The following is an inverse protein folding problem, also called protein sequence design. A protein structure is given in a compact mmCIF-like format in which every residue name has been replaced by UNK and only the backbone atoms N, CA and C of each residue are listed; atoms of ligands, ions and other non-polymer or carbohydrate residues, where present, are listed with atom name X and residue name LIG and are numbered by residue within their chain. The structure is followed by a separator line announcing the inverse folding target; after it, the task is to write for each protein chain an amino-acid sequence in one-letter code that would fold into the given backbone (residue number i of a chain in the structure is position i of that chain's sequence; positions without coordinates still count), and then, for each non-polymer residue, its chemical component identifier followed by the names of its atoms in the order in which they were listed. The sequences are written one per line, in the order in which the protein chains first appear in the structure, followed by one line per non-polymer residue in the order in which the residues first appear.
data_IF_374185553233
#
_entry.id   IF_374185553233
#
_cell.length_a   1.000
_cell.length_b   1.000
_cell.length_c   1.000
_cell.angle_alpha   90.00
_cell.angle_beta   90.00
_cell.angle_gamma   90.00
#
_symmetry.space_group_name_H-M   'P 1'
#
loop_
_entity.id
_entity.type
_entity.pdbx_description
1 polymer ?
#
# COMPACT_ATOMS: atom_id res chain seq x y z
N UNK A 1 -16.81 -1.93 6.24
CA UNK A 1 -16.80 -0.73 5.51
C UNK A 1 -16.28 -0.98 3.98
N UNK A 2 -17.16 -0.46 3.22
CA UNK A 2 -16.66 -0.70 1.88
C UNK A 2 -16.26 0.29 1.02
N UNK A 3 -15.25 0.41 0.73
CA UNK A 3 -14.80 1.66 -0.18
C UNK A 3 -14.12 1.96 -1.56
N UNK A 4 -15.23 2.43 -2.31
CA UNK A 4 -15.48 2.97 -3.91
C UNK A 4 -14.68 3.81 -3.98
N UNK A 5 -13.75 4.07 -5.56
CA UNK A 5 -13.35 5.28 -6.48
C UNK A 5 -14.16 5.24 -7.50
N UNK A 6 -15.02 5.62 -8.29
CA UNK A 6 -15.34 6.02 -9.12
C UNK A 6 -14.94 6.95 -10.21
N UNK A 7 -14.15 6.66 -11.47
CA UNK A 7 -13.69 7.62 -12.05
C UNK A 7 -12.82 8.62 -11.85
N UNK A 8 -12.06 8.32 -10.36
CA UNK A 8 -11.54 9.39 -10.33
C UNK A 8 -10.34 9.69 -10.83
N UNK A 9 -10.05 11.19 -10.66
CA UNK A 9 -8.63 11.88 -11.45
C UNK A 9 -8.45 12.66 -10.37
N UNK A 10 -6.76 13.16 -10.83
CA UNK A 10 -6.04 14.64 -9.88
C UNK A 10 -5.23 15.19 -11.02
N UNK A 11 -5.73 16.48 -11.05
CA UNK A 11 -5.00 17.41 -11.57
C UNK A 11 -4.38 19.04 -10.74
N UNK A 12 -3.53 18.98 -11.11
CA UNK A 12 -2.41 19.96 -9.95
C UNK A 12 -1.57 20.78 -10.91
N UNK A 13 -2.37 22.20 -10.99
CA UNK A 13 -2.03 22.81 -11.86
C UNK A 13 -2.20 22.36 -13.63
N UNK A 14 -0.95 22.24 -14.26
CA UNK A 14 -0.88 21.70 -15.72
C UNK A 14 -0.72 20.04 -15.76
N UNK A 15 -0.31 19.51 -14.51
CA UNK A 15 0.00 18.78 -14.18
C UNK A 15 -1.20 17.19 -14.22
N UNK A 16 -1.17 16.21 -14.48
CA UNK A 16 -2.24 15.22 -14.00
C UNK A 16 -1.06 14.28 -12.82
N UNK A 17 -1.76 13.85 -11.76
CA UNK A 17 -1.26 13.56 -10.95
C UNK A 17 -1.47 11.79 -10.52
N UNK A 18 -3.21 12.31 -11.14
CA UNK A 18 -3.74 10.88 -11.33
C UNK A 18 -4.63 10.95 -12.36
N UNK A 19 -4.39 9.69 -13.42
CA UNK A 19 -5.07 9.49 -14.76
C UNK A 19 -6.53 9.08 -13.80
N UNK A 20 -7.63 9.12 -14.88
CA UNK A 20 -9.16 8.40 -14.66
C UNK A 20 -8.75 7.02 -14.28
N UNK A 21 -9.37 6.73 -12.74
CA UNK A 21 -9.28 5.53 -12.46
C UNK A 21 -10.52 4.70 -11.77
N UNK A 22 -10.61 3.25 -11.58
CA UNK A 22 -11.75 2.95 -10.23
C UNK A 22 -11.09 2.24 -9.74
N UNK A 23 -11.49 1.73 -8.51
CA UNK A 23 -10.59 0.84 -7.58
C UNK A 23 -11.78 0.78 -6.39
N UNK A 24 -12.14 -0.85 -6.07
CA UNK A 24 -12.94 -0.59 -4.72
C UNK A 24 -12.11 -1.63 -3.69
N UNK A 25 -11.06 -1.32 -3.08
CA UNK A 25 -10.62 -2.29 -2.06
C UNK A 25 -11.68 -3.64 -1.30
N UNK A 26 -11.18 -4.52 -1.19
CA UNK A 26 -12.57 -5.47 -0.04
C UNK A 26 -12.36 -4.99 0.69
N UNK A 27 -13.46 -5.19 1.39
CA UNK A 27 -14.06 -4.92 2.57
C UNK A 27 -13.19 -5.93 3.46
N UNK A 28 -12.90 -5.51 4.49
CA UNK A 28 -11.94 -6.57 5.50
C UNK A 28 -11.00 -7.33 5.24
N UNK A 29 -10.16 -6.52 3.84
CA UNK A 29 -9.02 -7.36 3.29
C UNK A 29 -7.86 -6.48 3.68
N UNK A 30 -6.43 -6.41 3.08
CA UNK A 30 -5.55 -6.11 2.45
C UNK A 30 -5.76 -5.59 1.16
N UNK A 31 -5.27 -4.33 1.06
CA UNK A 31 -5.25 -3.69 -0.44
C UNK A 31 -4.02 -3.47 -0.60
N UNK A 32 -3.24 -3.57 -1.08
CA UNK A 32 -1.24 -3.24 -1.64
C UNK A 32 -1.69 -2.12 -2.71
N UNK A 33 -0.98 -1.24 -2.32
CA UNK A 33 -1.00 -0.13 -4.02
C UNK A 33 0.67 0.09 -4.18
N UNK A 34 0.81 -0.97 -4.66
CA UNK A 34 2.26 -1.13 -5.68
C UNK A 34 3.11 -0.65 -6.55
N UNK A 35 3.50 0.27 -6.72
CA UNK A 35 4.37 1.09 -7.72
C UNK A 35 5.70 1.83 -7.18
N UNK A 36 6.52 2.14 -7.73
CA UNK A 36 7.42 3.01 -7.76
C UNK A 36 7.21 4.96 -6.89
N UNK A 37 8.33 5.56 -6.67
CA UNK A 37 8.35 6.34 -5.98
C UNK A 37 7.29 7.66 -7.45
N UNK A 38 6.63 8.12 -6.70
CA UNK A 38 5.52 9.09 -7.49
C UNK A 38 4.62 8.29 -8.52
N UNK A 39 4.71 7.24 -7.89
CA UNK A 39 3.18 6.54 -8.76
C UNK A 39 2.07 6.54 -8.52
N UNK A 40 2.09 7.54 -7.66
CA UNK A 40 0.50 8.25 -7.19
C UNK A 40 -0.07 7.80 -6.08
N UNK A 41 0.29 7.24 -5.35
CA UNK A 41 -0.19 5.60 -4.31
C UNK A 41 -0.69 7.20 -3.09
N UNK A 42 0.39 7.88 -2.76
CA UNK A 42 0.00 8.73 -1.96
C UNK A 42 -0.92 9.91 -2.26
N UNK A 43 -1.30 10.11 -3.36
CA UNK A 43 -2.02 10.62 -3.33
C UNK A 43 -4.09 10.48 -4.28
N UNK A 44 -3.69 9.08 -4.13
CA UNK A 44 -4.90 7.89 -4.05
C UNK A 44 -5.44 8.00 -2.74
N UNK A 45 -4.23 7.67 -1.83
CA UNK A 45 -4.78 7.27 -0.61
C UNK A 45 -5.32 8.61 0.37
N UNK A 46 -4.55 10.06 0.15
CA UNK A 46 -5.16 11.48 0.39
C UNK A 46 -6.57 11.42 0.07
N UNK A 47 -7.00 10.85 -1.32
CA UNK A 47 -8.18 11.15 -1.97
C UNK A 47 -9.48 9.85 -0.80
N UNK A 48 -9.09 9.11 -0.60
CA UNK A 48 -9.44 7.87 0.23
C UNK A 48 -9.83 8.41 1.50
N UNK A 49 -8.77 9.08 1.95
CA UNK A 49 -8.93 9.47 3.74
C UNK A 49 -10.04 10.91 3.75
N UNK A 50 -9.99 11.56 2.25
CA UNK A 50 -10.73 12.87 2.43
C UNK A 50 -9.87 13.67 2.80
N UNK A 51 -8.68 13.66 2.62
CA UNK A 51 -7.76 14.87 3.11
C UNK A 51 -7.49 15.71 1.50
N UNK A 52 -7.67 15.30 0.28
CA UNK A 52 -8.09 16.15 -1.07
C UNK A 52 -9.29 15.61 -1.37
N UNK A 53 -9.51 16.58 -2.47
CA UNK A 53 -10.57 16.19 -3.72
C UNK A 53 -10.40 15.77 -5.04
N UNK A 54 -10.43 14.64 -5.62
CA UNK A 54 -10.54 14.59 -6.73
C UNK A 54 -10.74 15.50 -8.02
N UNK A 55 -10.11 15.84 -8.90
CA UNK A 55 -10.89 16.69 -9.94
C UNK A 55 -11.72 16.36 -10.75
N UNK A 56 -12.15 14.73 -10.99
CA UNK A 56 -13.50 14.17 -11.61
C UNK A 56 -13.24 13.06 -10.55
N UNK A 57 -14.93 12.68 -10.81
CA UNK A 57 -15.51 11.26 -10.35
C UNK A 57 -15.77 11.24 -8.69
N UNK A 58 -16.18 10.08 -7.79
CA UNK A 58 -16.93 10.17 -6.92
C UNK A 58 -15.85 9.46 -6.10
N UNK A 59 -16.18 9.42 -4.65
CA UNK A 59 -15.39 8.31 -3.45
C UNK A 59 -16.79 8.40 -2.79
N UNK A 60 -17.47 7.28 -2.50
CA UNK A 60 -18.21 6.23 -1.79
C UNK A 60 -17.89 5.18 -0.78
N UNK A 61 -18.34 5.49 0.74
CA UNK A 61 -18.63 4.81 1.51
C UNK A 61 -19.66 3.92 1.50
N UNK A 62 -19.57 3.12 1.74
CA UNK A 62 -21.29 1.73 1.92
C UNK A 62 -22.08 2.71 1.02
N UNK A 63 -21.86 2.90 -0.23
CA UNK A 63 -22.78 3.39 -1.43
C UNK A 63 -22.86 4.99 -1.40
N UNK A 64 -22.71 5.42 -0.01
CA UNK A 64 -22.88 7.01 0.10
C UNK A 64 -21.23 7.71 -0.77
N UNK A 65 -22.19 8.89 -1.21
CA UNK A 65 -21.46 9.80 -1.86
C UNK A 65 -21.05 10.73 -0.78
N UNK A 66 -18.91 10.49 -0.06
CA UNK A 66 -18.45 11.60 0.73
C UNK A 66 -17.25 12.43 -0.40
N UNK A 67 -17.33 12.47 -1.66
CA UNK A 67 -16.71 13.37 -2.10
C UNK A 67 -16.61 14.53 -1.57
N UNK A 68 -15.36 15.29 -1.21
CA UNK A 68 -14.98 16.53 -0.44
C UNK A 68 -15.58 16.40 0.52
N UNK A 69 -16.51 15.32 1.50
CA UNK A 69 -16.43 15.22 3.09
C UNK A 69 -15.26 15.45 3.74
N UNK A 70 -15.43 16.60 5.45
CA UNK A 70 -14.46 16.61 5.88
C UNK A 70 -13.50 15.61 6.37
N UNK A 71 -12.13 15.54 6.38
CA UNK A 71 -11.95 14.27 6.71
C UNK A 71 -12.52 13.82 8.49
N UNK A 72 -12.82 14.67 9.15
CA UNK A 72 -12.94 14.75 10.66
C UNK A 72 -14.27 14.53 10.64
N UNK A 73 -14.68 14.27 9.77
CA UNK A 73 -16.58 13.23 9.73
C UNK A 73 -16.48 11.98 8.59
N UNK A 74 -14.97 11.49 8.76
CA UNK A 74 -14.72 10.04 8.10
C UNK A 74 -14.27 9.22 9.14
N UNK A 75 -14.70 8.33 9.55
CA UNK A 75 -14.00 7.52 10.50
C UNK A 75 -12.66 6.57 9.97
N UNK A 76 -11.77 7.25 9.60
CA UNK A 76 -10.30 6.64 8.79
C UNK A 76 -9.20 6.90 9.21
N UNK A 77 -8.47 5.91 9.92
CA UNK A 77 -7.23 5.97 9.97
C UNK A 77 -6.19 6.46 9.46
N UNK A 78 -5.21 6.95 9.35
CA UNK A 78 -3.72 7.14 8.25
C UNK A 78 -3.09 7.48 8.81
N UNK A 79 -1.79 6.40 8.52
CA UNK A 79 -0.41 6.98 8.83
C UNK A 79 0.26 7.50 7.32
N UNK A 80 0.52 8.81 7.68
CA UNK A 80 1.70 9.01 6.46
C UNK A 80 2.92 8.33 6.65
N UNK A 81 3.85 8.66 5.27
CA UNK A 81 5.08 8.57 4.81
C UNK A 81 6.04 9.47 5.86
N UNK A 82 5.53 10.28 6.21
CA UNK A 82 6.13 11.51 7.37
C UNK A 82 5.75 11.22 8.55
N UNK A 83 5.63 10.46 9.77
CA UNK A 83 4.96 10.17 10.82
C UNK A 83 4.65 11.44 11.43
N UNK A 84 3.58 11.90 11.74
CA UNK A 84 3.45 12.85 12.04
C UNK A 84 2.41 12.47 13.91
N UNK A 85 3.66 13.18 15.02
CA UNK A 85 2.91 12.58 16.45
C UNK A 85 2.53 13.93 16.84
N UNK A 86 2.48 13.73 17.92
CA UNK A 86 1.53 15.34 18.76
C UNK A 86 2.81 15.34 19.82
N UNK A 87 3.78 16.63 19.31
CA UNK A 87 5.12 16.79 19.85
C UNK A 87 4.67 17.16 21.75
N UNK A 88 3.57 17.60 22.09
CA UNK A 88 3.37 18.20 23.07
C UNK A 88 2.71 16.62 24.44
N UNK A 89 3.02 15.59 23.55
CA UNK A 89 1.98 14.37 24.25
C UNK A 89 3.41 13.69 24.08
N UNK A 90 3.26 12.89 25.94
CA UNK A 90 4.51 11.08 25.50
C UNK A 90 3.90 10.37 24.49
N UNK A 91 4.54 9.58 24.48
CA UNK A 91 4.21 8.22 23.77
C UNK A 91 3.50 7.51 24.14
N UNK A 92 2.79 7.09 25.02
CA UNK A 92 1.71 6.61 25.69
C UNK A 92 0.08 7.93 25.72
N UNK A 93 0.53 9.03 25.83
CA UNK A 93 -0.69 9.80 25.60
C UNK A 93 -1.31 10.25 24.27
N UNK A 94 -0.05 9.55 23.49
CA UNK A 94 -0.26 9.66 21.23
C UNK A 94 -1.21 8.61 21.31
N UNK A 95 -0.72 7.68 21.98
CA UNK A 95 -1.09 5.71 21.85
C UNK A 95 -2.57 6.39 22.37
N UNK A 96 -2.84 6.90 23.54
CA UNK A 96 -4.02 6.95 24.09
C UNK A 96 -5.07 7.99 23.62
N UNK A 97 -4.40 8.80 23.12
CA UNK A 97 -5.50 9.77 22.11
C UNK A 97 -6.90 9.36 21.53
N UNK A 98 -6.56 8.28 20.68
CA UNK A 98 -8.19 7.93 19.93
C UNK A 98 -8.77 7.55 20.92
N UNK A 99 -7.97 6.53 21.85
CA UNK A 99 -8.92 5.71 22.90
C UNK A 99 -10.04 6.64 23.81
N UNK A 100 -9.18 7.79 24.33
CA UNK A 100 -9.73 8.72 25.32
C UNK A 100 -10.96 9.69 24.10
N UNK A 101 -10.90 9.97 23.15
CA UNK A 101 -11.78 9.96 22.52
C UNK A 101 -13.14 9.56 21.97
N UNK A 102 -13.06 8.29 22.19
CA UNK A 102 -14.14 6.92 22.38
C UNK A 102 -14.52 6.63 23.25
N UNK A 103 -13.81 7.28 24.78
CA UNK A 103 -14.38 6.85 25.85
C UNK A 103 -14.30 5.27 26.21
N UNK A 104 -13.09 4.78 25.85
CA UNK A 104 -12.58 3.81 25.89
C UNK A 104 -12.27 3.22 27.57
N UNK A 105 -12.84 2.50 28.46
CA UNK A 105 -12.45 2.55 29.77
C UNK A 105 -11.00 1.43 29.86
N UNK A 106 -10.51 0.91 29.05
CA UNK A 106 -9.14 0.24 29.18
C UNK A 106 -7.96 0.73 28.81
N UNK A 107 -8.14 1.88 28.48
CA UNK A 107 -6.85 2.79 27.74
C UNK A 107 -5.41 2.46 28.21
N UNK A 108 -4.82 2.04 29.68
CA UNK A 108 -3.92 2.46 29.89
C UNK A 108 -3.35 0.41 29.31
N UNK A 109 -4.20 -0.54 29.02
CA UNK A 109 -3.99 -2.22 28.86
C UNK A 109 -4.22 -1.66 27.31
N UNK A 110 -4.74 -1.14 26.80
CA UNK A 110 -4.34 -1.42 25.46
C UNK A 110 -3.22 -0.64 24.63
N UNK A 111 -2.86 0.82 25.51
CA UNK A 111 -1.99 1.71 25.43
C UNK A 111 -0.49 0.46 25.65
N UNK A 112 -0.75 -0.23 26.62
CA UNK A 112 0.53 -1.43 26.52
C UNK A 112 0.93 -2.40 25.61
N UNK A 113 -0.47 -3.09 25.96
CA UNK A 113 -0.42 -4.51 24.73
C UNK A 113 0.21 -3.33 22.98
N UNK A 114 -0.38 -2.39 22.57
CA UNK A 114 0.06 -1.95 21.23
C UNK A 114 1.24 -1.69 21.66
N UNK A 115 2.23 -1.07 22.11
CA UNK A 115 3.23 -0.81 22.33
C UNK A 115 4.22 -2.03 22.52
N UNK A 116 4.11 -3.09 23.65
CA UNK A 116 4.48 -4.20 23.22
C UNK A 116 4.87 -4.41 21.65
N UNK A 117 3.42 -4.61 21.27
CA UNK A 117 3.15 -5.29 19.72
C UNK A 117 4.17 -4.58 18.45
N UNK A 118 4.88 -3.05 19.11
CA UNK A 118 5.64 -2.53 18.43
C UNK A 118 6.72 -1.90 19.10
N UNK A 119 7.24 -3.00 19.82
CA UNK A 119 8.73 -2.82 20.78
C UNK A 119 8.71 -1.28 20.99
N UNK A 120 7.79 -0.33 21.62
CA UNK A 120 7.58 0.63 21.67
C UNK A 120 7.85 0.62 23.69
N UNK A 121 7.40 -0.12 24.21
CA UNK A 121 7.23 0.19 25.93
C UNK A 121 7.76 0.86 26.57
N UNK A 122 9.64 0.87 26.66
CA UNK A 122 10.53 1.09 27.39
C UNK A 122 10.61 2.78 27.13
N UNK A 123 9.55 3.38 26.25
CA UNK A 123 9.62 4.77 25.41
C UNK A 123 8.40 5.32 26.08
N UNK A 124 7.48 4.97 26.47
CA UNK A 124 6.00 5.57 26.60
C UNK A 124 5.87 6.73 27.82
N UNK A 125 7.14 6.87 28.46
CA UNK A 125 7.29 8.13 29.25
C UNK A 125 7.63 9.36 28.84
N UNK A 126 8.40 8.34 27.35
CA UNK A 126 9.09 9.74 26.46
C UNK A 126 8.49 10.44 25.85
N UNK A 127 8.96 12.10 25.39
CA UNK A 127 8.56 13.21 24.10
C UNK A 127 8.79 12.25 22.88
N UNK A 128 8.04 12.71 21.54
CA UNK A 128 8.09 12.04 20.50
C UNK A 128 9.87 12.86 19.91
N UNK A 129 10.24 13.59 20.42
CA UNK A 129 11.04 14.50 20.19
C UNK A 129 12.53 14.01 20.65
N UNK A 130 12.87 12.66 21.64
CA UNK A 130 13.53 12.05 22.31
C UNK A 130 13.49 11.03 21.72
N UNK A 131 12.71 10.61 20.61
CA UNK A 131 12.93 9.26 19.83
C UNK A 131 13.46 9.31 18.12
N UNK A 132 14.24 8.45 18.06
CA UNK A 132 14.51 8.06 16.49
C UNK A 132 13.47 7.92 15.52
N UNK A 133 13.57 7.95 14.63
CA UNK A 133 12.58 8.31 13.08
C UNK A 133 11.96 6.93 13.67
N UNK A 134 12.54 5.92 13.33
CA UNK A 134 11.81 4.96 13.44
C UNK A 134 11.07 4.24 14.92
N UNK A 135 11.26 4.87 15.48
CA UNK A 135 10.80 4.93 16.92
C UNK A 135 9.62 6.05 16.74
N UNK A 136 9.62 6.81 16.21
CA UNK A 136 8.19 8.13 16.21
C UNK A 136 7.36 7.06 14.78
N UNK A 137 8.05 6.65 13.89
CA UNK A 137 7.16 5.75 12.89
C UNK A 137 6.46 4.77 13.89
N UNK A 138 6.89 4.30 14.49
CA UNK A 138 5.89 3.17 15.10
C UNK A 138 5.24 3.60 16.82
N UNK A 139 5.39 4.27 17.02
CA UNK A 139 4.09 5.54 17.48
C UNK A 139 3.08 5.93 16.84
N UNK A 140 3.26 7.00 15.12
CA UNK A 140 2.02 7.02 14.97
C UNK A 140 1.05 5.40 14.14
N UNK A 141 1.89 4.56 13.95
CA UNK A 141 1.32 3.72 13.87
C UNK A 141 0.09 2.52 15.11
N UNK A 142 1.13 2.93 16.46
CA UNK A 142 0.15 2.52 17.35
C UNK A 142 -1.24 3.62 17.34
N UNK A 143 -0.46 4.25 17.07
CA UNK A 143 -2.07 5.44 17.83
C UNK A 143 -2.91 5.18 16.46
N UNK A 144 -2.60 4.94 15.22
CA UNK A 144 -3.41 4.53 14.05
C UNK A 144 -4.22 3.08 14.19
N UNK A 145 -3.54 2.06 14.87
CA UNK A 145 -3.94 1.36 15.21
C UNK A 145 -5.12 1.17 16.21
N UNK A 146 -4.70 2.08 17.18
CA UNK A 146 -5.36 2.40 18.79
C UNK A 146 -6.80 3.05 18.43
N UNK A 147 -7.11 4.02 17.32
CA UNK A 147 -7.99 4.40 16.61
C UNK A 147 -9.01 3.11 16.38
N UNK A 148 -8.52 2.00 15.76
CA UNK A 148 -9.34 1.52 15.30
C UNK A 148 -10.18 1.01 14.03
N UNK A 149 -10.25 2.38 13.54
CA UNK A 149 -11.06 2.96 12.03
C UNK A 149 -11.57 1.57 11.42
N UNK A 150 -12.70 1.66 10.28
CA UNK A 150 -12.87 0.90 9.88
C UNK A 150 -12.42 0.78 8.45
N UNK A 151 -11.65 1.69 8.19
CA UNK A 151 -10.71 1.87 7.22
C UNK A 151 -9.32 2.56 7.48
N UNK A 152 -8.15 1.64 7.33
CA UNK A 152 -6.90 2.05 7.72
C UNK A 152 -5.67 2.22 6.31
N UNK A 153 -5.01 3.49 6.11
CA UNK A 153 -4.66 3.95 4.82
C UNK A 153 -2.89 4.10 6.04
N UNK A 154 -2.20 3.34 5.37
CA UNK A 154 -0.67 2.92 5.45
C UNK A 154 -0.04 3.23 4.36
N UNK A 155 0.86 4.81 4.68
CA UNK A 155 1.41 5.11 3.48
C UNK A 155 2.89 5.00 3.50
N UNK A 156 3.30 3.75 3.27
CA UNK A 156 4.90 3.55 3.48
C UNK A 156 5.30 3.10 5.00
N UNK A 157 4.92 2.51 5.37
CA UNK A 157 4.54 2.63 6.89
C UNK A 157 5.85 2.34 7.44
N UNK A 158 6.74 1.57 6.77
CA UNK A 158 8.30 0.55 7.39
C UNK A 158 9.27 0.89 6.65
N UNK A 159 9.34 2.31 6.29
CA UNK A 159 10.07 2.27 5.12
C UNK A 159 11.61 2.96 5.71
N UNK A 160 11.64 3.48 6.94
CA UNK A 160 12.44 4.47 7.70
C UNK A 160 12.99 3.62 9.10
N UNK A 161 12.51 2.30 8.90
CA UNK A 161 12.89 1.08 9.88
C UNK A 161 14.51 0.40 9.30
N UNK A 162 15.32 -0.05 10.04
CA UNK A 162 16.41 -1.42 10.01
C UNK A 162 16.16 -2.52 9.65
N UNK A 163 16.25 -2.94 8.76
CA UNK A 163 16.24 -4.57 8.20
C UNK A 163 15.19 -5.26 9.11
N UNK A 164 16.31 -5.85 10.18
CA UNK A 164 15.58 -6.76 11.54
C UNK A 164 14.08 -6.06 11.56
N UNK A 165 14.25 -5.09 11.99
CA UNK A 165 12.84 -4.69 12.84
C UNK A 165 12.04 -4.47 11.46
N UNK A 166 12.20 -4.44 10.43
CA UNK A 166 11.12 -4.28 9.58
C UNK A 166 10.53 -5.42 8.71
N UNK A 167 11.41 -6.89 9.33
CA UNK A 167 11.32 -7.94 9.04
C UNK A 167 9.89 -8.39 10.22
N UNK A 168 10.34 -7.98 11.23
CA UNK A 168 9.64 -8.28 12.30
C UNK A 168 8.01 -7.93 12.46
N UNK A 169 8.46 -6.16 12.25
CA UNK A 169 6.85 -5.40 12.36
C UNK A 169 5.96 -6.32 10.87
N UNK A 170 6.67 -6.21 9.78
CA UNK A 170 6.49 -7.10 8.29
C UNK A 170 5.04 -8.08 9.09
N UNK A 171 6.05 -9.16 9.75
CA UNK A 171 5.24 -9.94 10.51
C UNK A 171 3.95 -9.75 11.31
N UNK A 172 4.32 -8.99 12.13
CA UNK A 172 3.16 -8.74 13.35
C UNK A 172 2.19 -8.29 12.71
N UNK A 173 2.20 -6.87 11.41
CA UNK A 173 1.05 -6.42 10.81
C UNK A 173 0.21 -7.34 10.13
N UNK A 174 1.32 -8.33 9.37
CA UNK A 174 0.25 -9.32 8.86
C UNK A 174 -0.69 -9.99 9.61
N UNK A 175 -0.32 -10.58 10.59
CA UNK A 175 -1.16 -11.60 12.00
C UNK A 175 -2.35 -10.45 12.41
N UNK A 176 -1.74 -9.11 12.38
CA UNK A 176 -2.64 -7.86 12.93
C UNK A 176 -4.14 -7.65 11.85
N UNK A 177 -3.79 -7.88 10.85
CA UNK A 177 -4.59 -7.03 9.49
C UNK A 177 -5.35 -8.77 9.35
N UNK A 178 -4.87 -9.64 9.40
CA UNK A 178 -5.40 -10.99 9.20
C UNK A 178 -6.49 -11.31 10.67
N UNK A 179 -6.20 -10.77 11.48
CA UNK A 179 -7.39 -10.83 12.42
C UNK A 179 -8.07 -9.80 12.64
N UNK A 180 -8.10 -9.17 11.70
CA UNK A 180 -9.15 -7.70 12.22
C UNK A 180 -9.99 -7.38 10.97
N UNK A 181 -11.13 -6.88 11.38
CA UNK A 181 -12.36 -6.60 10.39
C UNK A 181 -12.53 -5.38 9.79
N UNK A 182 -10.97 -5.04 9.76
CA UNK A 182 -10.80 -3.06 9.49
C UNK A 182 -10.39 -3.82 7.58
N UNK A 183 -10.80 -2.82 6.53
CA UNK A 183 -10.39 -2.77 5.46
C UNK A 183 -8.84 -1.82 5.34
N UNK A 184 -7.73 -2.39 5.19
CA UNK A 184 -6.90 -1.95 4.70
C UNK A 184 -5.64 -1.57 3.94
N UNK A 185 -5.80 -0.24 3.32
CA UNK A 185 -4.42 0.22 2.12
C UNK A 185 -3.66 0.53 2.48
N UNK A 186 -2.60 -0.39 2.25
CA UNK A 186 -1.23 -0.11 2.44
C UNK A 186 -0.65 0.29 1.06
N UNK A 187 0.47 1.59 1.21
CA UNK A 187 1.06 1.67 -0.12
C UNK A 187 2.56 1.52 0.39
N UNK A 188 3.20 0.74 -0.80
CA UNK A 188 4.50 0.14 -0.94
C UNK A 188 5.38 0.47 -1.78
N UNK A 189 6.77 0.03 -2.45
CA UNK A 189 7.52 0.43 -2.99
C UNK A 189 8.06 -1.10 -3.00
N UNK A 190 7.84 -1.82 -1.97
CA UNK A 190 8.66 -2.85 -2.17
C UNK A 190 7.96 -4.42 -2.32
N UNK A 191 8.32 -4.88 -3.78
CA UNK A 191 7.30 -6.46 -3.82
C UNK A 191 7.10 -7.40 -2.73
N UNK A 192 8.33 -7.28 -1.80
CA UNK A 192 8.22 -8.62 -0.93
C UNK A 192 6.83 -8.26 0.08
N UNK A 193 6.88 -7.13 0.57
CA UNK A 193 5.72 -6.30 1.13
C UNK A 193 4.15 -6.96 0.88
N UNK A 194 3.97 -6.22 -1.16
CA UNK A 194 2.46 -7.12 -1.41
C UNK A 194 2.58 -8.72 -1.20
N UNK A 195 3.81 -9.78 -1.94
CA UNK A 195 3.56 -11.03 -1.71
C UNK A 195 3.25 -11.18 -0.27
N UNK A 196 3.65 -10.79 0.38
CA UNK A 196 3.77 -11.32 2.24
C UNK A 196 1.91 -11.02 2.86
N UNK A 197 1.95 -9.30 2.82
CA UNK A 197 0.44 -8.85 3.07
C UNK A 197 -0.70 -10.01 2.53
N UNK A 198 -0.66 -10.68 1.49
CA UNK A 198 -1.34 -10.94 0.37
C UNK A 198 -2.45 -10.12 -0.17
N UNK A 199 -3.57 -10.42 0.02
CA UNK A 199 -5.14 -9.87 -0.08
C UNK A 199 -5.03 -10.12 -1.74
N UNK A 200 -5.47 -8.48 -1.92
CA UNK A 200 -5.10 -7.83 -2.79
C UNK A 200 -3.92 -7.04 -3.72
N UNK A 201 -3.24 -6.95 -4.78
CA UNK A 201 -2.94 -5.57 -5.06
C UNK A 201 -3.31 -4.77 -6.28
N UNK A 202 -2.84 -3.57 -6.03
CA UNK A 202 -3.68 -2.68 -7.20
C UNK A 202 -2.25 -1.64 -7.78
N UNK A 203 -1.60 -2.09 -8.37
CA UNK A 203 -0.19 -1.75 -9.18
C UNK A 203 -0.50 -0.37 -9.80
N UNK A 204 -0.05 0.36 -9.52
CA UNK A 204 0.43 1.97 -9.94
C UNK A 204 1.81 2.48 -10.45
N UNK A 205 1.46 3.21 -11.65
CA UNK A 205 2.50 3.20 -12.50
C UNK A 205 2.35 5.00 -12.98
N UNK A 206 2.98 5.92 -12.69
CA UNK A 206 2.74 7.12 -13.48
C UNK A 206 1.40 7.93 -13.45
N UNK A 207 0.86 7.47 -12.34
CA UNK A 207 -0.61 8.07 -11.78
C UNK A 207 -1.65 7.23 -12.40
N UNK A 208 -1.47 6.08 -12.98
CA UNK A 208 -2.02 5.35 -13.95
C UNK A 208 -2.34 3.77 -12.62
N UNK A 209 -3.81 3.11 -12.48
CA UNK A 209 -3.98 2.32 -12.58
C UNK A 209 -4.03 1.02 -13.17
N UNK A 210 -2.83 0.04 -13.21
CA UNK A 210 -2.53 -0.69 -14.41
C UNK A 210 -3.37 -2.61 -14.03
N UNK A 211 -3.50 -2.66 -13.20
CA UNK A 211 -4.02 -3.84 -12.46
C UNK A 211 -4.32 -3.86 -11.08
N UNK A 212 -5.40 -4.37 -10.78
CA UNK A 212 -6.04 -5.32 -9.54
C UNK A 212 -6.42 -6.33 -9.56
N UNK A 213 -5.92 -6.64 -8.99
CA UNK A 213 -6.70 -8.41 -8.17
C UNK A 213 -6.04 -8.80 -7.34
N UNK A 214 -6.26 -10.40 -6.87
CA UNK A 214 -5.78 -11.14 -6.04
C UNK A 214 -4.09 -10.99 -5.98
N UNK A 215 -3.26 -10.63 -5.38
CA UNK A 215 -2.03 -10.51 -5.23
C UNK A 215 -1.38 -11.37 -6.25
N UNK A 216 -1.79 -12.67 -5.37
CA UNK A 216 -1.22 -13.61 -6.72
C UNK A 216 -1.47 -14.29 -8.07
N UNK A 217 -2.59 -13.32 -8.09
CA UNK A 217 -3.37 -13.00 -9.98
C UNK A 217 -2.45 -12.21 -10.62
N UNK A 218 -2.07 -11.17 -9.86
CA UNK A 218 -1.35 -10.03 -10.43
C UNK A 218 -0.06 -10.91 -10.62
N UNK A 219 0.52 -11.44 -9.48
CA UNK A 219 1.93 -11.54 -9.78
C UNK A 219 2.63 -12.60 -10.47
N UNK A 220 1.62 -13.59 -11.08
CA UNK A 220 1.65 -14.45 -11.82
C UNK A 220 1.15 -14.10 -13.30
N UNK A 221 -0.39 -13.70 -13.52
CA UNK A 221 -0.53 -13.19 -14.48
C UNK A 221 -0.62 -11.65 -14.98
N UNK A 222 0.53 -10.83 -15.13
CA UNK A 222 0.54 -9.58 -15.25
C UNK A 222 -0.08 -8.83 -16.60
N UNK A 223 -0.86 -8.22 -16.35
CA UNK A 223 -1.34 -7.25 -17.76
C UNK A 223 -0.57 -7.12 -19.06
N UNK A 224 1.05 -6.63 -18.25
CA UNK A 224 1.40 -6.10 -18.83
C UNK A 224 3.19 -5.63 -18.26
N UNK A 225 3.92 -5.68 -19.22
CA UNK A 225 5.24 -5.47 -18.75
C UNK A 225 5.51 -4.86 -17.59
N UNK A 226 5.10 -3.58 -17.92
CA UNK A 226 4.96 -2.63 -16.41
C UNK A 226 4.41 -3.21 -15.39
N UNK A 227 3.39 -4.12 -15.28
CA UNK A 227 2.56 -4.85 -14.16
C UNK A 227 3.90 -5.64 -13.59
N UNK A 228 4.57 -6.42 -14.68
CA UNK A 228 5.61 -7.46 -13.95
C UNK A 228 6.60 -6.62 -13.48
N UNK A 229 7.10 -5.62 -14.00
CA UNK A 229 8.18 -5.28 -13.99
C UNK A 229 8.17 -4.48 -12.04
N UNK A 230 6.79 -3.93 -11.16
CA UNK A 230 6.53 -3.96 -10.36
C UNK A 230 6.88 -4.80 -9.44
N UNK A 231 6.95 -5.87 -9.63
CA UNK A 231 6.96 -7.28 -8.95
C UNK A 231 8.33 -7.65 -9.10
N UNK A 232 9.42 -7.40 -9.67
CA UNK A 232 10.80 -7.72 -9.92
C UNK A 232 11.61 -7.14 -9.38
N UNK A 233 12.29 -8.02 -8.19
CA UNK A 233 13.12 -6.90 -7.47
C UNK A 233 13.90 -8.64 -7.15
N UNK A 234 15.22 -8.76 -7.84
CA UNK A 234 15.95 -7.32 -8.34
C UNK A 234 15.27 -7.02 -9.15
N UNK A 235 15.65 -6.27 -10.75
CA UNK A 235 14.73 -5.97 -11.70
C UNK A 235 14.58 -7.18 -12.81
N UNK A 236 13.61 -7.24 -13.66
CA UNK A 236 13.29 -8.03 -14.62
C UNK A 236 14.16 -7.88 -16.12
N UNK A 237 15.09 -8.95 -16.05
CA UNK A 237 15.40 -8.95 -17.70
C UNK A 237 14.91 -9.19 -18.69
N UNK A 238 14.83 -7.65 -19.81
CA UNK A 238 14.02 -7.26 -20.91
C UNK A 238 14.50 -8.04 -21.72
N UNK A 239 14.25 -8.87 -23.10
CA UNK A 239 15.09 -9.40 -23.60
C UNK A 239 14.17 -9.11 -25.47
N UNK A 240 14.49 -8.54 -26.24
CA UNK A 240 13.25 -8.13 -27.25
C UNK A 240 13.95 -9.64 -28.56
N UNK A 241 12.66 -10.50 -29.12
CA UNK A 241 12.64 -11.24 -29.67
C UNK A 241 11.36 -11.54 -30.84
N UNK A 242 12.08 -12.23 -31.40
CA UNK A 242 10.66 -12.40 -32.83
C UNK A 242 9.52 -13.54 -32.38
N UNK A 243 8.57 -13.70 -32.56
CA UNK A 243 8.16 -15.17 -32.89
C UNK A 243 8.07 -16.02 -34.07
N UNK A 244 8.15 -16.79 -33.66
CA UNK A 244 8.67 -18.39 -34.68
C UNK A 244 7.60 -19.65 -34.45
N UNK A 245 7.30 -20.18 -35.62
CA UNK A 245 6.75 -21.82 -35.04
C UNK A 245 6.69 -22.62 -34.09
N UNK A 246 7.82 -22.14 -33.28
CA UNK A 246 7.89 -22.98 -32.31
C UNK A 246 8.36 -22.51 -31.06
N UNK A 247 8.31 -20.66 -31.13
CA UNK A 247 9.00 -19.97 -29.86
C UNK A 247 9.15 -18.66 -30.20
N UNK A 248 10.23 -18.57 -29.24
CA UNK A 248 10.52 -17.14 -29.31
C UNK A 248 11.99 -17.25 -30.02
N UNK A 249 12.27 -16.35 -31.14
CA UNK A 249 13.79 -16.28 -31.26
C UNK A 249 14.38 -15.13 -30.85
N UNK A 250 15.07 -15.25 -29.77
CA UNK A 250 15.91 -13.69 -29.40
C UNK A 250 16.82 -13.19 -30.38
N UNK A 251 16.67 -11.61 -30.10
CA UNK A 251 17.65 -11.13 -31.23
C UNK A 251 19.13 -11.09 -31.24
N UNK A 252 19.50 -11.70 -29.67
CA UNK A 252 20.93 -11.39 -29.45
C UNK A 252 21.03 -12.65 -28.64
N UNK A 253 20.70 -13.75 -28.77
CA UNK A 253 20.84 -15.34 -28.26
C UNK A 253 20.01 -16.72 -28.68
N UNK A 254 19.88 -17.68 -28.35
CA UNK A 254 18.93 -18.46 -28.61
C UNK A 254 17.82 -18.88 -29.38
N UNK A 255 17.12 -19.26 -29.83
CA UNK A 255 15.36 -19.90 -29.60
C UNK A 255 14.76 -20.50 -28.28
N UNK A 256 13.69 -19.63 -27.79
CA UNK A 256 13.32 -20.44 -26.70
C UNK A 256 11.87 -20.81 -27.43
N UNK A 257 11.90 -22.78 -26.54
CA UNK A 257 10.78 -22.96 -26.88
C UNK A 257 9.69 -23.09 -26.13
N UNK A 258 8.56 -22.00 -26.43
CA UNK A 258 7.55 -21.76 -25.64
C UNK A 258 5.90 -21.38 -26.17
N UNK A 259 4.87 -22.07 -26.13
CA UNK A 259 3.71 -21.70 -26.68
C UNK A 259 3.44 -20.24 -26.65
N UNK A 260 3.18 -19.88 -28.12
CA UNK A 260 2.44 -18.60 -28.07
C UNK A 260 1.04 -18.12 -28.56
N UNK A 261 0.77 -17.65 -27.93
CA UNK A 261 -1.04 -16.84 -28.19
C UNK A 261 -0.93 -17.35 -29.55
N UNK A 262 -2.07 -17.07 -30.14
CA UNK A 262 -2.34 -17.57 -31.76
C UNK A 262 -2.06 -16.20 -32.59
N UNK A 263 -2.81 -14.92 -31.39
CA UNK A 263 -2.77 -13.54 -31.79
C UNK A 263 -1.53 -12.80 -31.55
N UNK A 264 0.04 -13.50 -31.09
CA UNK A 264 1.40 -12.85 -30.72
C UNK A 264 1.77 -12.30 -32.34
N UNK A 265 2.05 -10.53 -32.03
CA UNK A 265 2.86 -9.91 -32.64
C UNK A 265 4.08 -10.65 -33.33
N UNK A 266 4.50 -10.41 -34.67
CA UNK A 266 6.34 -10.82 -35.12
C UNK A 266 6.82 -10.11 -34.09
N UNK A 267 6.54 -8.51 -33.42
CA UNK A 267 8.02 -8.19 -32.49
C UNK A 267 7.24 -8.88 -30.94
N UNK A 268 7.94 -9.31 -30.59
CA UNK A 268 7.98 -9.72 -28.84
C UNK A 268 9.34 -9.09 -27.88
N UNK A 269 8.65 -8.84 -27.02
CA UNK A 269 9.61 -8.72 -25.78
C UNK A 269 9.64 -9.87 -24.35
N UNK A 270 10.51 -10.67 -24.02
CA UNK A 270 10.56 -11.88 -23.25
C UNK A 270 10.94 -10.91 -21.56
N UNK A 271 9.90 -11.06 -20.61
CA UNK A 271 10.27 -10.71 -19.54
C UNK A 271 10.81 -11.68 -18.71
N UNK A 272 12.19 -11.68 -18.26
CA UNK A 272 12.61 -12.93 -17.08
C UNK A 272 12.70 -12.66 -16.18
N UNK A 273 12.35 -12.94 -14.70
CA UNK A 273 12.45 -12.19 -13.32
C UNK A 273 13.89 -13.16 -13.25
N UNK A 274 14.65 -12.40 -12.51
CA UNK A 274 15.99 -13.10 -12.02
C UNK A 274 15.85 -14.57 -10.88
N UNK A 275 14.86 -14.57 -10.38
CA UNK A 275 14.95 -15.74 -9.54
C UNK A 275 14.94 -17.56 -10.60
N UNK A 276 13.95 -16.73 -11.82
CA UNK A 276 13.84 -17.33 -13.21
C UNK A 276 14.88 -18.06 -13.55
N UNK A 277 16.40 -17.05 -13.55
CA UNK A 277 17.33 -17.92 -14.23
C UNK A 277 18.30 -18.76 -13.43
N UNK A 278 18.01 -20.31 -12.98
CA UNK A 278 18.68 -21.16 -12.32
C UNK A 278 19.01 -21.77 -13.25
#
# INVERSE_FOLDING_TARGET
MQLTLEGISKRVGAETWLHEMSLAPHPGEVTVLLGATQAGKTSLMRIMAGLDVPSAGRVLVDGANVTGMPVRERNVAMVYQQFINYPSMTVADNIASPLRLRGDQRINERVRALAAKLHIEMFLDRMPAALSGGQQQRVALARALAKGAPLMLLDEPLVNLDYKLREELREELTQLFAAGDSTVVYATTEPAEALLLGGYTAVLDAGELLQYGPTAEVFHTPKSIRVARAFSDPPMNLIAGEAVNTGIQMTAGPSIQIPLPAAASRALTLGVRAPALR
#
